data_IF_306518254563
#
_entry.id   IF_306518254563
#
_cell.length_a   1.000
_cell.length_b   1.000
_cell.length_c   1.000
_cell.angle_alpha   90.00
_cell.angle_beta   90.00
_cell.angle_gamma   90.00
#
_symmetry.space_group_name_H-M   'P 1'
#
loop_
_entity.id
_entity.type
_entity.pdbx_description
1 polymer ?
#
# COMPACT_ATOMS: atom_id res chain seq x y z
N UNK A 1 -15.14 40.70 -28.76
CA UNK A 1 -15.93 39.46 -28.69
C UNK A 1 -15.18 38.67 -27.34
N UNK A 2 -13.48 38.76 -27.91
CA UNK A 2 -12.71 37.89 -27.00
C UNK A 2 -12.40 38.18 -25.53
N UNK A 3 -12.69 39.71 -25.19
CA UNK A 3 -12.95 40.26 -23.75
C UNK A 3 -13.98 39.56 -23.09
N UNK A 4 -15.19 39.15 -23.54
CA UNK A 4 -16.30 38.83 -23.09
C UNK A 4 -16.09 37.17 -22.56
N UNK A 5 -15.21 36.44 -22.62
CA UNK A 5 -14.95 34.81 -22.64
C UNK A 5 -13.70 34.95 -21.68
N UNK A 6 -13.07 36.09 -21.38
CA UNK A 6 -11.77 35.67 -20.58
C UNK A 6 -12.20 35.95 -18.97
N UNK A 7 -13.41 36.37 -18.50
CA UNK A 7 -13.89 36.13 -17.20
C UNK A 7 -14.33 34.74 -16.72
N UNK A 8 -15.02 34.21 -17.82
CA UNK A 8 -15.24 32.32 -17.99
C UNK A 8 -13.85 31.74 -18.08
N UNK A 9 -13.32 32.06 -18.87
CA UNK A 9 -11.45 31.41 -18.31
C UNK A 9 -11.27 31.38 -17.11
N UNK A 10 -10.79 32.82 -16.51
CA UNK A 10 -10.50 33.22 -15.16
C UNK A 10 -10.69 31.90 -14.59
N UNK A 11 -12.21 32.14 -14.22
CA UNK A 11 -12.87 31.08 -13.34
C UNK A 11 -12.73 29.85 -13.41
N UNK A 12 -12.74 29.15 -14.35
CA UNK A 12 -12.65 27.81 -14.84
C UNK A 12 -10.81 27.11 -14.36
N UNK A 13 -10.05 28.35 -15.04
CA UNK A 13 -8.66 28.22 -14.58
C UNK A 13 -8.66 27.96 -12.64
N UNK A 14 -9.25 29.36 -12.35
CA UNK A 14 -9.20 29.39 -10.88
C UNK A 14 -10.05 27.81 -9.93
N UNK A 15 -11.02 27.56 -10.18
CA UNK A 15 -11.34 26.63 -10.12
C UNK A 15 -11.23 24.76 -10.25
N UNK A 16 -10.15 24.98 -11.36
CA UNK A 16 -9.27 23.81 -11.79
C UNK A 16 -8.15 23.64 -10.38
N UNK A 17 -7.66 24.92 -10.12
CA UNK A 17 -6.21 25.44 -9.46
C UNK A 17 -7.04 24.58 -7.82
N UNK A 18 -8.02 25.52 -7.60
CA UNK A 18 -8.83 25.40 -6.27
C UNK A 18 -9.16 23.76 -6.52
N UNK A 19 -9.48 22.84 -7.18
CA UNK A 19 -9.88 21.25 -7.35
C UNK A 19 -8.48 20.82 -7.05
N UNK A 20 -7.32 20.85 -7.65
CA UNK A 20 -5.91 20.16 -7.76
C UNK A 20 -5.39 20.60 -6.28
N UNK A 21 -5.64 21.59 -5.15
CA UNK A 21 -5.06 21.93 -4.45
C UNK A 21 -6.47 21.06 -3.00
N UNK A 22 -7.76 21.46 -3.18
CA UNK A 22 -8.23 20.32 -2.54
C UNK A 22 -8.22 18.87 -2.91
N UNK A 23 -7.95 18.57 -3.83
CA UNK A 23 -7.27 16.85 -4.37
C UNK A 23 -6.27 16.33 -3.57
N UNK A 24 -4.89 17.57 -3.32
CA UNK A 24 -4.09 17.15 -2.93
C UNK A 24 -3.86 17.17 -1.64
N UNK A 25 -4.67 17.89 -1.07
CA UNK A 25 -4.97 18.07 0.55
C UNK A 25 -6.18 16.92 0.96
N UNK A 26 -6.89 16.13 0.21
CA UNK A 26 -7.99 14.90 0.05
C UNK A 26 -6.62 14.19 0.09
N UNK A 27 -6.06 13.76 -0.74
CA UNK A 27 -4.84 12.64 -0.64
C UNK A 27 -3.93 12.51 0.52
N UNK A 28 -3.26 13.93 1.26
CA UNK A 28 -2.67 13.87 2.16
C UNK A 28 -3.73 13.34 3.37
N UNK A 29 -4.32 13.64 3.73
CA UNK A 29 -5.35 13.29 5.07
C UNK A 29 -6.37 11.86 4.74
N UNK A 30 -6.38 11.83 4.16
CA UNK A 30 -6.00 10.15 3.37
C UNK A 30 -5.02 8.91 3.93
N UNK A 31 -4.02 9.53 3.47
CA UNK A 31 -2.56 8.81 4.06
C UNK A 31 -2.66 8.77 5.33
N UNK A 32 -2.84 10.52 5.98
CA UNK A 32 -2.77 10.08 7.63
C UNK A 32 -3.79 9.21 8.21
N UNK A 33 -4.83 8.66 7.82
CA UNK A 33 -5.86 8.02 7.85
C UNK A 33 -5.70 6.72 8.01
N UNK A 34 -4.78 5.91 6.67
CA UNK A 34 -4.47 4.95 6.23
C UNK A 34 -3.40 4.52 8.11
N UNK A 35 -2.40 5.54 7.94
CA UNK A 35 -1.69 5.93 9.15
C UNK A 35 -1.87 5.00 10.11
N UNK A 36 -3.34 6.22 10.67
CA UNK A 36 -3.61 5.87 11.98
C UNK A 36 -4.76 4.25 12.10
N UNK A 37 -5.23 4.19 11.08
CA UNK A 37 -6.14 3.00 10.88
C UNK A 37 -4.93 1.56 10.95
N UNK A 38 -3.57 1.96 10.29
CA UNK A 38 -2.53 1.03 10.53
C UNK A 38 -2.16 0.84 12.31
N UNK A 39 -2.29 1.84 12.76
CA UNK A 39 -1.72 1.43 14.31
C UNK A 39 -2.67 1.57 15.31
N UNK A 40 -3.96 1.37 14.78
CA UNK A 40 -4.85 1.30 16.06
C UNK A 40 -5.90 -0.14 15.18
N UNK A 41 -5.34 -0.41 14.29
CA UNK A 41 -5.84 -1.90 14.01
C UNK A 41 -5.40 -3.38 14.78
N UNK A 42 -6.46 -3.22 15.50
CA UNK A 42 -5.88 -5.22 16.46
C UNK A 42 -5.50 -6.16 15.49
N UNK A 43 -4.41 -6.44 15.70
CA UNK A 43 -3.76 -7.44 14.68
C UNK A 43 -4.21 -8.60 15.46
N UNK A 44 -5.06 -9.58 15.95
CA UNK A 44 -5.22 -10.17 16.67
C UNK A 44 -4.90 -11.97 15.79
N UNK A 45 -4.68 -11.76 14.68
CA UNK A 45 -4.65 -12.70 13.72
C UNK A 45 -3.39 -12.84 13.09
N UNK A 46 -1.91 -13.69 13.68
CA UNK A 46 -0.65 -14.14 12.77
C UNK A 46 -0.64 -14.05 11.71
N UNK A 47 -1.69 -15.15 10.84
CA UNK A 47 -1.59 -14.64 9.44
C UNK A 47 -1.76 -13.03 9.05
N UNK A 48 -2.62 -12.56 9.20
CA UNK A 48 -3.17 -11.04 8.63
C UNK A 48 -2.03 -10.35 8.99
N UNK A 49 -0.82 -10.44 10.13
CA UNK A 49 -0.05 -9.53 10.22
C UNK A 49 1.46 -10.00 9.51
N UNK A 50 1.61 -11.44 9.37
CA UNK A 50 2.76 -11.77 8.84
C UNK A 50 2.50 -11.27 7.11
N UNK A 51 1.23 -11.40 6.59
CA UNK A 51 1.13 -11.21 5.38
C UNK A 51 1.39 -9.31 5.29
N UNK A 52 0.22 -8.57 6.34
CA UNK A 52 0.59 -7.29 5.95
C UNK A 52 2.42 -6.64 6.13
N UNK A 53 3.21 -7.39 7.13
CA UNK A 53 4.68 -7.47 7.14
C UNK A 53 4.86 -7.77 5.71
N UNK A 54 4.84 -8.76 4.99
CA UNK A 54 5.61 -9.42 3.32
C UNK A 54 5.22 -8.50 2.51
N UNK A 55 3.98 -8.14 2.62
CA UNK A 55 3.83 -6.86 1.73
C UNK A 55 4.45 -5.19 1.88
N UNK A 56 4.43 -5.25 3.00
CA UNK A 56 5.21 -3.81 2.88
C UNK A 56 6.39 -4.41 2.97
N UNK A 57 7.70 -5.01 2.73
CA UNK A 57 8.73 -5.69 2.51
C UNK A 57 8.80 -5.80 1.19
N UNK A 58 7.80 -6.63 0.35
CA UNK A 58 8.04 -6.28 -1.23
C UNK A 58 7.81 -5.00 -1.67
N UNK A 59 7.04 -4.50 -1.30
CA UNK A 59 6.76 -2.93 -1.78
C UNK A 59 8.19 -1.78 -1.25
N UNK A 60 8.87 -2.16 -0.25
CA UNK A 60 10.35 -1.53 -0.03
C UNK A 60 11.34 -2.18 -0.71
N UNK A 61 11.36 -3.51 -0.71
CA UNK A 61 13.08 -4.15 -1.36
C UNK A 61 12.35 -4.26 -2.77
N UNK A 62 11.46 -3.88 -3.34
CA UNK A 62 10.71 -4.12 -4.66
C UNK A 62 11.44 -5.75 -5.41
N UNK A 63 11.30 -6.58 -4.49
CA UNK A 63 11.59 -8.29 -4.38
C UNK A 63 10.07 -8.68 -5.06
N UNK A 64 10.37 -9.99 -6.08
CA UNK A 64 9.25 -10.64 -6.52
C UNK A 64 8.73 -11.75 -6.05
N UNK A 65 9.57 -12.02 -5.13
CA UNK A 65 8.86 -13.38 -3.79
C UNK A 65 9.04 -12.77 -2.67
N UNK A 66 8.42 -13.29 -1.98
CA UNK A 66 8.52 -13.08 -0.28
C UNK A 66 8.23 -14.52 0.18
N UNK A 67 8.82 -14.63 1.52
CA UNK A 67 8.50 -16.09 2.05
C UNK A 67 8.73 -15.70 3.63
N UNK A 68 8.13 -16.44 4.26
CA UNK A 68 8.16 -16.50 6.37
C UNK A 68 7.85 -17.58 6.11
N UNK A 69 9.24 -18.20 7.40
CA UNK A 69 8.50 -19.94 7.73
C UNK A 69 8.93 -19.33 9.16
N UNK A 70 7.79 -19.90 9.71
CA UNK A 70 7.27 -20.32 10.93
C UNK A 70 8.23 -21.18 12.05
N UNK A 71 9.07 -20.77 12.64
CA UNK A 71 9.73 -21.75 13.26
C UNK A 71 9.13 -22.85 14.65
N UNK A 72 9.12 -23.91 14.65
CA UNK A 72 8.44 -24.47 15.72
C UNK A 72 8.52 -24.34 17.35
N UNK A 73 10.26 -24.34 17.32
CA UNK A 73 10.54 -24.20 18.97
C UNK A 73 12.18 -23.82 18.42
N UNK A 74 12.79 -22.55 19.28
CA UNK A 74 13.46 -21.61 19.08
C UNK A 74 14.96 -22.76 20.14
N UNK A 75 14.83 -23.54 20.80
CA UNK A 75 15.63 -23.72 21.87
C UNK A 75 15.89 -25.18 20.86
N UNK A 76 14.86 -26.02 19.78
CA UNK A 76 15.07 -27.81 19.46
C UNK A 76 16.33 -27.57 18.58
N UNK A 77 17.53 -28.54 18.89
CA UNK A 77 18.51 -28.61 18.13
C UNK A 77 18.16 -29.29 16.65
N UNK A 78 16.85 -29.99 16.38
CA UNK A 78 16.34 -29.58 14.81
C UNK A 78 15.75 -28.65 14.66
N UNK A 79 15.91 -28.12 13.41
CA UNK A 79 15.21 -26.94 12.65
C UNK A 79 13.83 -27.35 12.43
N UNK A 80 12.46 -27.71 12.77
CA UNK A 80 11.17 -27.51 12.11
C UNK A 80 10.45 -26.04 11.97
N UNK A 81 9.93 -26.80 11.29
CA UNK A 81 8.58 -25.62 10.58
C UNK A 81 7.41 -25.76 10.49
N UNK A 82 6.54 -25.29 11.82
CA UNK A 82 5.33 -25.20 11.48
C UNK A 82 4.57 -24.82 10.59
N UNK A 83 5.23 -23.46 9.79
CA UNK A 83 4.07 -22.82 9.01
C UNK A 83 5.09 -22.10 7.97
N UNK A 84 4.68 -21.96 6.51
CA UNK A 84 5.19 -21.34 5.71
C UNK A 84 3.99 -20.18 5.07
N UNK A 85 4.29 -19.08 4.98
CA UNK A 85 3.63 -18.08 4.19
C UNK A 85 4.49 -17.56 2.78
N UNK A 86 3.77 -17.82 1.81
CA UNK A 86 4.41 -17.16 0.51
C UNK A 86 3.52 -15.85 0.10
N UNK A 87 4.69 -14.86 -0.57
CA UNK A 87 3.70 -13.85 -1.12
C UNK A 87 4.64 -13.64 -2.49
N UNK A 88 3.88 -13.73 -3.77
CA UNK A 88 3.99 -13.46 -4.76
C UNK A 88 4.12 -11.77 -5.34
N UNK A 89 5.24 -10.77 -6.04
CA UNK A 89 4.65 -9.71 -6.89
C UNK A 89 3.50 -10.01 -8.06
N UNK A 90 2.47 -8.75 -7.77
CA UNK A 90 1.43 -8.71 -9.16
C UNK A 90 2.28 -9.04 -10.34
N UNK A 91 3.43 -8.28 -10.64
CA UNK A 91 3.88 -8.41 -11.85
C UNK A 91 4.46 -10.15 -12.15
N UNK A 92 4.66 -10.80 -11.13
CA UNK A 92 4.96 -12.10 -11.52
C UNK A 92 3.88 -12.73 -11.69
N UNK A 93 2.88 -12.86 -11.20
CA UNK A 93 1.67 -14.05 -11.62
C UNK A 93 1.26 -13.08 -13.16
N UNK A 94 1.46 -12.45 -13.44
CA UNK A 94 1.07 -12.15 -14.58
C UNK A 94 1.97 -12.04 -15.65
N UNK A 95 3.07 -12.26 -15.59
CA UNK A 95 4.17 -13.23 -16.48
C UNK A 95 3.95 -14.50 -16.74
N UNK A 96 3.18 -15.24 -15.70
CA UNK A 96 3.08 -16.78 -15.63
C UNK A 96 1.69 -17.34 -16.34
N UNK A 97 0.76 -16.36 -17.04
CA UNK A 97 -0.56 -16.76 -17.65
C UNK A 97 -0.28 -16.69 -19.18
N UNK A 98 0.77 -16.30 -19.43
CA UNK A 98 1.18 -16.00 -21.08
C UNK A 98 2.27 -17.21 -21.41
#
# INVERSE_FOLDING_TARGET
VMQMYLPFCGIAISNAQLFAASRKEYERSRALLEVVNDLFEEQTDLEKIVKKIMHRAQTLLKCERCSVLLLEDIESPVVKFTKSFELMSPKCSADAEN
#
